data_IF_173989838882
#
_entry.id   IF_173989838882
#
_cell.length_a   1.000
_cell.length_b   1.000
_cell.length_c   1.000
_cell.angle_alpha   90.00
_cell.angle_beta   90.00
_cell.angle_gamma   90.00
#
_symmetry.space_group_name_H-M   'P 1'
#
loop_
_entity.id
_entity.type
_entity.pdbx_description
1 polymer ?
#
# COMPACT_ATOMS: atom_id res chain seq x y z
N UNK A 1 -44.57 12.81 -18.67
CA UNK A 1 -45.56 13.36 -17.67
C UNK A 1 -45.24 13.04 -16.13
N UNK A 2 -44.45 13.72 -15.07
CA UNK A 2 -44.08 13.18 -14.19
C UNK A 2 -45.40 12.88 -13.25
N UNK A 3 -44.92 11.56 -12.13
CA UNK A 3 -45.19 11.96 -10.44
C UNK A 3 -44.16 10.91 -9.88
N UNK A 4 -43.56 12.22 -9.18
CA UNK A 4 -42.57 11.43 -7.95
C UNK A 4 -42.97 11.43 -6.60
N UNK A 5 -42.53 10.56 -5.70
CA UNK A 5 -42.64 11.10 -4.35
C UNK A 5 -43.12 9.28 -3.47
N UNK A 6 -43.05 8.95 -2.30
CA UNK A 6 -41.50 9.27 -1.40
C UNK A 6 -41.47 7.68 -0.73
N UNK A 7 -40.42 8.32 0.16
CA UNK A 7 -39.70 7.14 1.18
C UNK A 7 -40.16 6.90 2.21
N UNK A 8 -40.20 5.75 3.05
CA UNK A 8 -40.36 5.64 4.43
C UNK A 8 -40.06 3.65 3.97
N UNK A 9 -39.39 3.10 4.91
CA UNK A 9 -38.38 3.41 6.29
C UNK A 9 -37.36 2.00 6.45
N UNK A 10 -36.52 1.90 6.45
CA UNK A 10 -35.94 0.91 7.86
C UNK A 10 -35.75 -0.07 7.57
N UNK A 11 -34.91 -0.87 7.82
CA UNK A 11 -33.86 -1.78 8.82
C UNK A 11 -32.88 -2.88 7.94
N UNK A 12 -32.02 -2.75 8.57
CA UNK A 12 -30.87 -3.90 8.10
C UNK A 12 -29.61 -3.84 6.89
N UNK A 13 -28.76 -2.62 7.49
CA UNK A 13 -27.40 -2.91 6.51
C UNK A 13 -26.29 -3.78 6.57
N UNK A 14 -26.96 -4.99 5.57
CA UNK A 14 -25.83 -5.86 5.91
C UNK A 14 -24.66 -5.61 4.93
N UNK A 15 -23.13 -6.56 5.34
CA UNK A 15 -21.85 -5.84 5.02
C UNK A 15 -22.04 -6.05 3.38
N UNK A 16 -22.58 -6.02 2.75
CA UNK A 16 -23.13 -5.91 0.95
C UNK A 16 -23.45 -4.42 1.05
N UNK A 17 -23.76 -3.61 1.43
CA UNK A 17 -24.00 -2.19 1.48
C UNK A 17 -23.54 -1.13 1.42
N UNK A 18 -21.47 -1.74 2.05
CA UNK A 18 -20.31 -1.08 1.74
C UNK A 18 -19.90 -0.90 0.41
N UNK A 19 -20.46 -1.95 -0.09
CA UNK A 19 -19.76 -1.93 -2.03
C UNK A 19 -20.16 -0.59 -3.04
N UNK A 20 -21.60 -0.04 -2.50
CA UNK A 20 -22.28 0.81 -3.12
C UNK A 20 -21.62 2.24 -3.38
N UNK A 21 -20.95 2.67 -2.33
CA UNK A 21 -20.21 4.18 -2.14
C UNK A 21 -18.52 3.79 -2.10
N UNK A 22 -18.29 3.19 -2.14
CA UNK A 22 -16.70 2.85 -1.80
C UNK A 22 -15.60 2.90 -3.31
N UNK A 23 -15.59 4.17 -3.07
CA UNK A 23 -13.88 4.11 -4.00
C UNK A 23 -12.98 2.65 -4.10
N UNK A 24 -13.32 2.25 -4.74
CA UNK A 24 -12.73 0.50 -5.25
C UNK A 24 -11.04 1.52 -5.52
N UNK A 25 -10.23 1.99 -4.82
CA UNK A 25 -9.17 1.70 -5.55
C UNK A 25 -8.32 0.70 -4.34
N UNK A 26 -8.17 -0.12 -5.38
CA UNK A 26 -7.18 -1.63 -4.71
C UNK A 26 -5.61 -0.66 -5.19
N UNK A 27 -4.81 -1.54 -4.04
CA UNK A 27 -3.25 -1.34 -4.06
C UNK A 27 -2.62 -1.27 -5.72
N UNK A 28 -3.42 -1.95 -6.75
CA UNK A 28 -3.20 -1.65 -8.23
C UNK A 28 -3.37 -0.38 -9.14
N UNK A 29 -4.60 0.22 -8.24
CA UNK A 29 -5.17 1.22 -9.16
C UNK A 29 -3.75 2.59 -8.70
N UNK A 30 -3.57 2.30 -7.43
CA UNK A 30 -2.61 3.31 -6.82
C UNK A 30 -1.06 2.94 -7.58
N UNK A 31 -0.68 1.89 -7.55
CA UNK A 31 0.62 1.66 -8.44
C UNK A 31 0.05 2.25 -10.07
N UNK A 32 -0.97 1.38 -10.87
CA UNK A 32 -1.01 2.17 -12.11
C UNK A 32 -0.77 3.60 -12.26
N UNK A 33 -1.43 4.35 -11.43
CA UNK A 33 -1.52 5.72 -11.45
C UNK A 33 -0.15 6.15 -11.43
N UNK A 34 0.82 5.92 -10.29
CA UNK A 34 2.16 6.55 -10.39
C UNK A 34 3.17 6.13 -11.44
N UNK A 35 2.61 4.40 -11.99
CA UNK A 35 3.88 4.26 -13.17
C UNK A 35 3.56 4.96 -14.25
N UNK A 36 1.85 5.50 -14.64
CA UNK A 36 1.79 6.25 -15.57
C UNK A 36 2.32 7.75 -15.39
N UNK A 37 2.99 8.03 -14.23
CA UNK A 37 3.43 9.45 -14.06
C UNK A 37 4.82 9.66 -14.03
N UNK A 38 5.42 8.28 -13.81
CA UNK A 38 7.52 8.49 -14.16
C UNK A 38 7.16 7.50 -15.37
N UNK A 39 6.57 7.26 -16.59
CA UNK A 39 6.52 6.00 -17.90
C UNK A 39 6.18 7.74 -18.60
N UNK A 40 5.45 8.59 -18.51
CA UNK A 40 4.93 9.86 -18.98
C UNK A 40 5.88 10.62 -18.96
N UNK A 41 7.02 10.79 -17.65
CA UNK A 41 7.82 11.77 -17.31
C UNK A 41 9.17 11.22 -18.52
N UNK A 42 9.20 9.69 -18.24
CA UNK A 42 10.89 9.32 -19.15
C UNK A 42 10.33 9.76 -20.62
N UNK A 43 9.26 9.29 -21.38
CA UNK A 43 8.90 9.39 -22.54
C UNK A 43 8.82 10.76 -22.99
N UNK A 44 8.56 11.80 -22.20
CA UNK A 44 8.38 13.03 -22.42
C UNK A 44 9.67 13.98 -22.80
N UNK A 45 10.47 13.02 -21.64
CA UNK A 45 12.39 14.02 -21.89
C UNK A 45 12.81 12.95 -22.78
N UNK A 46 12.60 12.42 -23.73
CA UNK A 46 12.58 11.25 -24.74
C UNK A 46 12.08 11.88 -26.14
N UNK A 47 11.57 12.68 -26.29
CA UNK A 47 10.47 13.53 -27.37
C UNK A 47 9.44 12.41 -27.54
N UNK A 48 9.12 11.16 -27.14
CA UNK A 48 8.34 10.27 -27.43
C UNK A 48 7.28 10.59 -27.23
N UNK A 49 5.89 10.07 -28.11
CA UNK A 49 4.49 10.36 -27.56
C UNK A 49 4.07 9.28 -26.90
N UNK A 50 3.86 8.93 -25.95
CA UNK A 50 3.32 7.94 -24.99
C UNK A 50 1.41 7.78 -25.28
N UNK A 51 1.40 6.99 -25.78
CA UNK A 51 -0.50 6.92 -25.65
C UNK A 51 -1.35 5.68 -24.81
N UNK A 52 -1.63 6.26 -23.73
CA UNK A 52 -2.45 5.38 -23.06
C UNK A 52 -3.84 5.03 -22.79
N UNK A 53 -4.20 3.88 -23.28
CA UNK A 53 -5.58 3.70 -23.48
C UNK A 53 -6.25 3.66 -21.90
N UNK A 54 -6.76 4.33 -21.91
CA UNK A 54 -7.77 4.49 -19.84
C UNK A 54 -9.10 3.08 -20.13
N UNK A 55 -9.81 3.12 -21.50
CA UNK A 55 -11.02 2.76 -21.67
C UNK A 55 -11.14 1.25 -21.11
N UNK A 56 -10.19 0.10 -20.92
CA UNK A 56 -10.16 -0.50 -20.40
C UNK A 56 -8.78 -0.97 -19.41
N UNK A 57 -9.36 -1.44 -18.37
CA UNK A 57 -8.22 -1.79 -17.12
C UNK A 57 -7.52 -3.25 -17.41
N UNK A 58 -6.96 -3.51 -18.80
CA UNK A 58 -6.41 -4.90 -18.41
C UNK A 58 -5.29 -4.95 -17.14
N UNK A 59 -5.56 -6.23 -16.60
CA UNK A 59 -4.63 -5.96 -15.33
C UNK A 59 -3.25 -5.59 -16.03
N UNK A 60 -2.27 -4.97 -15.57
CA UNK A 60 -1.18 -4.06 -16.35
C UNK A 60 -0.34 -5.46 -16.73
N UNK A 61 0.05 -5.72 -17.66
CA UNK A 61 1.30 -6.26 -18.38
C UNK A 61 2.52 -5.30 -18.76
N UNK A 62 3.04 -5.26 -16.63
CA UNK A 62 4.29 -4.67 -16.92
C UNK A 62 4.46 -5.02 -18.20
N UNK A 63 4.96 -4.49 -19.39
CA UNK A 63 6.07 -4.86 -20.49
C UNK A 63 7.33 -4.57 -20.61
N UNK A 64 7.70 -4.93 -20.94
CA UNK A 64 9.48 -4.89 -20.70
C UNK A 64 9.64 -3.63 -21.39
N UNK A 65 9.37 -2.51 -21.45
CA UNK A 65 10.14 -1.51 -21.99
C UNK A 65 10.72 -0.59 -21.34
N UNK A 66 10.84 -0.91 -20.04
CA UNK A 66 11.74 0.17 -19.05
C UNK A 66 13.60 -1.11 -18.33
N UNK A 67 13.85 -0.20 -19.19
CA UNK A 67 15.06 -0.91 -18.04
C UNK A 67 15.32 -1.65 -16.92
N UNK A 68 15.78 -2.45 -16.53
CA UNK A 68 16.19 -3.18 -15.19
C UNK A 68 15.86 -2.17 -14.44
N UNK A 69 17.23 -1.52 -14.30
CA UNK A 69 17.13 -0.24 -13.91
C UNK A 69 16.38 0.52 -12.73
N UNK A 70 15.38 1.03 -13.97
CA UNK A 70 14.35 1.80 -14.11
C UNK A 70 12.85 1.39 -13.67
N UNK A 71 12.74 -0.31 -13.58
CA UNK A 71 11.32 -0.48 -12.90
C UNK A 71 11.90 -0.67 -11.16
N UNK A 72 12.89 -0.72 -10.85
CA UNK A 72 13.11 -0.36 -9.30
C UNK A 72 12.66 0.60 -9.20
N UNK A 73 13.32 2.03 -9.69
CA UNK A 73 13.01 2.83 -9.47
C UNK A 73 11.67 3.15 -9.51
N UNK A 74 10.64 2.95 -10.62
CA UNK A 74 9.55 3.07 -11.00
C UNK A 74 8.36 2.34 -9.84
N UNK A 75 9.02 1.50 -9.54
CA UNK A 75 8.25 0.72 -8.51
C UNK A 75 8.67 1.24 -7.00
N UNK A 76 9.49 1.49 -6.58
CA UNK A 76 9.77 2.52 -5.70
C UNK A 76 8.69 3.74 -5.52
N UNK A 77 8.86 4.58 -6.51
CA UNK A 77 7.88 5.81 -6.37
C UNK A 77 6.56 5.42 -6.54
N UNK A 78 5.97 4.20 -7.30
CA UNK A 78 4.49 3.84 -6.75
C UNK A 78 4.17 3.80 -5.53
N UNK A 79 5.44 3.20 -4.60
CA UNK A 79 4.86 2.73 -3.24
C UNK A 79 5.15 3.63 -2.59
N UNK A 80 5.94 4.93 -2.63
CA UNK A 80 5.87 6.06 -1.99
C UNK A 80 4.80 7.18 -2.73
N UNK A 81 4.25 7.31 -3.92
CA UNK A 81 2.88 8.00 -4.12
C UNK A 81 1.34 7.33 -3.43
N UNK A 82 1.49 5.72 -3.37
CA UNK A 82 1.01 5.36 -2.80
C UNK A 82 0.77 5.27 -1.19
N UNK A 83 1.66 5.64 -0.43
CA UNK A 83 2.10 5.36 1.03
C UNK A 83 1.31 7.03 1.29
N UNK A 84 2.27 7.76 0.54
CA UNK A 84 1.64 9.39 0.30
C UNK A 84 -0.01 9.77 0.49
N UNK A 85 -0.63 9.06 -0.35
CA UNK A 85 -2.10 8.87 -1.23
C UNK A 85 -3.13 8.17 0.51
N UNK A 86 -2.39 7.45 0.87
CA UNK A 86 -2.87 6.36 1.88
C UNK A 86 -2.86 6.97 3.12
N UNK A 87 -1.80 7.84 3.32
CA UNK A 87 -1.54 8.36 4.99
C UNK A 87 -2.48 9.21 4.55
N UNK A 88 -2.86 10.18 3.31
CA UNK A 88 -3.30 12.03 3.55
C UNK A 88 -4.50 11.22 3.57
N UNK A 89 -5.22 9.91 2.98
CA UNK A 89 -6.82 9.87 3.26
C UNK A 89 -7.48 9.33 4.46
N UNK A 90 -6.87 8.32 4.99
CA UNK A 90 -6.85 7.61 6.40
C UNK A 90 -6.48 8.57 7.49
N UNK A 91 -5.87 9.46 7.41
CA UNK A 91 -4.90 10.34 8.43
C UNK A 91 -4.35 9.72 9.38
N UNK A 92 -3.23 8.55 8.43
CA UNK A 92 -2.18 8.01 9.25
C UNK A 92 -1.12 9.26 9.52
N UNK A 93 -0.41 8.91 11.08
CA UNK A 93 0.84 9.67 10.70
C UNK A 93 2.06 9.27 10.36
N UNK A 94 2.13 7.68 10.12
CA UNK A 94 3.18 7.05 9.56
C UNK A 94 2.49 5.90 8.44
N UNK A 95 2.88 5.69 7.18
CA UNK A 95 2.56 4.74 6.38
C UNK A 95 3.90 4.01 5.54
N UNK A 96 4.26 2.98 5.60
CA UNK A 96 5.34 2.46 5.51
C UNK A 96 5.14 1.20 4.35
N UNK A 97 5.72 0.83 3.69
CA UNK A 97 5.91 -0.11 2.94
C UNK A 97 6.81 -0.88 3.22
N UNK A 98 6.84 -2.06 3.81
CA UNK A 98 7.76 -3.11 4.08
C UNK A 98 7.59 -4.43 3.00
N UNK A 99 9.02 -4.53 2.53
CA UNK A 99 9.03 -5.97 1.64
C UNK A 99 9.76 -7.03 1.91
N UNK A 100 9.46 -8.09 1.57
CA UNK A 100 9.87 -9.32 2.76
C UNK A 100 11.04 -10.14 1.53
N UNK A 101 12.05 -9.97 2.35
CA UNK A 101 13.24 -10.46 1.67
C UNK A 101 13.74 -11.87 1.94
N UNK A 102 13.44 -12.76 1.58
CA UNK A 102 13.24 -14.28 1.90
C UNK A 102 14.52 -15.13 1.67
N UNK A 103 15.54 -14.41 1.30
CA UNK A 103 17.05 -14.69 1.36
C UNK A 103 18.07 -14.22 2.26
N UNK A 104 17.26 -12.87 3.00
CA UNK A 104 17.95 -12.74 4.44
C UNK A 104 16.63 -13.21 5.30
N UNK A 105 15.93 -13.40 5.22
CA UNK A 105 14.76 -13.53 6.43
C UNK A 105 14.24 -12.28 6.83
N UNK A 106 14.29 -11.31 6.49
CA UNK A 106 13.95 -10.52 7.03
C UNK A 106 12.83 -9.26 6.10
N UNK A 107 12.22 -8.86 7.22
CA UNK A 107 11.71 -7.64 6.58
C UNK A 107 11.96 -6.02 6.14
N UNK A 108 12.26 -5.68 4.91
CA UNK A 108 13.02 -4.56 4.47
C UNK A 108 11.90 -3.57 4.06
N UNK A 109 12.38 -2.16 5.43
CA UNK A 109 11.53 -0.84 4.75
C UNK A 109 11.70 -0.73 3.37
N UNK A 110 10.76 -0.40 2.76
CA UNK A 110 11.43 0.55 1.23
C UNK A 110 10.78 1.57 1.00
N UNK A 111 9.37 1.75 1.71
CA UNK A 111 8.99 3.12 1.73
C UNK A 111 8.39 3.58 3.04
N UNK A 112 8.72 5.07 3.45
CA UNK A 112 8.06 5.36 4.47
C UNK A 112 7.54 7.20 4.11
N UNK A 113 6.18 7.11 4.59
CA UNK A 113 5.77 8.35 4.91
C UNK A 113 5.09 8.62 6.49
N UNK A 114 6.02 10.25 6.70
CA UNK A 114 5.72 10.39 8.34
C UNK A 114 6.84 11.38 8.76
N UNK A 115 6.94 11.30 9.82
CA UNK A 115 8.09 12.27 10.45
C UNK A 115 9.38 11.29 10.05
N UNK A 116 10.72 12.16 10.28
CA UNK A 116 11.83 12.12 9.65
C UNK A 116 12.39 11.22 11.40
N UNK A 117 12.77 9.67 10.90
CA UNK A 117 13.60 9.12 12.08
C UNK A 117 14.78 8.71 11.60
N UNK A 118 15.86 8.39 12.21
CA UNK A 118 17.41 8.30 11.75
C UNK A 118 17.55 6.99 11.22
N UNK A 119 17.04 6.03 12.04
CA UNK A 119 16.77 4.36 12.62
C UNK A 119 16.07 3.90 11.77
N UNK A 120 15.37 4.36 11.27
CA UNK A 120 13.77 3.83 10.50
C UNK A 120 13.82 4.43 9.08
N UNK A 121 14.84 4.22 8.48
CA UNK A 121 15.20 4.94 6.90
C UNK A 121 14.78 3.65 6.19
N UNK A 122 14.31 3.81 4.64
CA UNK A 122 14.28 3.09 3.77
C UNK A 122 15.64 2.30 3.28
N UNK A 123 16.10 1.53 3.06
CA UNK A 123 17.71 0.78 2.66
C UNK A 123 18.19 0.75 3.93
N UNK A 124 17.63 0.81 4.78
CA UNK A 124 19.14 1.21 6.58
C UNK A 124 18.18 -0.04 7.12
N UNK A 125 16.67 0.03 7.33
CA UNK A 125 16.08 -0.53 8.68
C UNK A 125 15.67 -2.28 7.75
N UNK A 126 16.01 -3.05 8.65
CA UNK A 126 15.58 -4.21 8.93
C UNK A 126 14.94 -4.83 9.71
N UNK A 127 13.88 -5.72 9.62
CA UNK A 127 13.53 -6.81 11.08
C UNK A 127 13.16 -8.02 10.79
N UNK A 128 13.90 -9.10 11.97
CA UNK A 128 13.56 -10.04 11.39
C UNK A 128 12.33 -10.78 11.05
N UNK A 129 12.00 -11.79 10.32
CA UNK A 129 11.02 -12.38 10.21
C UNK A 129 10.01 -12.99 11.40
N UNK A 130 9.26 -13.19 11.63
CA UNK A 130 8.44 -13.55 12.72
C UNK A 130 8.07 -12.84 14.08
N UNK A 131 8.91 -11.37 13.91
CA UNK A 131 8.82 -10.59 15.11
C UNK A 131 7.66 -9.71 14.89
N UNK A 132 7.23 -9.20 15.86
CA UNK A 132 6.09 -7.97 16.24
C UNK A 132 4.78 -8.52 15.32
N UNK A 133 4.47 -7.20 15.32
CA UNK A 133 2.64 -7.27 14.17
C UNK A 133 3.26 -7.84 13.09
N UNK A 134 4.30 -6.79 12.03
CA UNK A 134 4.83 -7.43 10.94
C UNK A 134 4.51 -9.16 11.00
N UNK A 135 5.47 -10.10 11.77
CA UNK A 135 5.01 -11.46 12.22
C UNK A 135 4.07 -11.89 12.14
N UNK A 136 3.20 -11.14 13.20
CA UNK A 136 2.33 -11.98 12.81
C UNK A 136 1.29 -11.78 11.46
N UNK A 137 1.47 -10.51 11.30
CA UNK A 137 0.78 -10.23 10.04
C UNK A 137 0.87 -11.40 8.58
N UNK A 138 2.34 -11.61 8.62
CA UNK A 138 2.58 -12.63 7.57
C UNK A 138 2.53 -13.32 8.21
N UNK A 139 2.80 -14.30 8.84
CA UNK A 139 1.93 -15.32 9.26
C UNK A 139 1.01 -16.15 9.56
N UNK A 140 -0.05 -15.42 9.43
CA UNK A 140 -1.55 -15.21 9.64
C UNK A 140 -2.18 -14.96 8.40
N UNK A 141 -1.36 -14.34 7.11
CA UNK A 141 -1.63 -14.15 6.05
C UNK A 141 -3.23 -12.77 6.24
N UNK A 142 -3.38 -12.03 7.32
CA UNK A 142 -4.45 -11.47 7.73
C UNK A 142 -3.89 -9.93 8.11
N UNK A 143 -5.23 -9.05 7.89
CA UNK A 143 -4.32 -7.71 8.53
C UNK A 143 -4.51 -7.86 10.22
N UNK A 144 -3.78 -7.19 10.72
CA UNK A 144 -3.37 -7.26 12.13
C UNK A 144 -3.98 -5.52 13.06
N UNK A 145 -4.54 -5.30 13.55
CA UNK A 145 -4.66 -4.60 14.14
C UNK A 145 -4.16 -4.14 15.86
N UNK A 146 -3.40 -3.40 15.90
CA UNK A 146 -3.29 -3.44 17.65
C UNK A 146 -3.95 -1.42 17.61
N UNK A 147 -4.96 -1.20 18.49
CA UNK A 147 -5.03 -0.40 19.51
C UNK A 147 -4.41 0.33 20.39
N UNK A 148 -3.64 -0.52 21.22
CA UNK A 148 -2.52 -0.27 21.81
C UNK A 148 -1.22 -1.15 21.88
N UNK A 149 -0.33 -0.45 21.22
CA UNK A 149 0.98 -1.30 21.18
C UNK A 149 1.63 -1.74 22.51
N UNK A 150 1.42 -1.32 23.26
CA UNK A 150 2.39 -1.27 24.62
C UNK A 150 1.50 -2.25 25.31
N UNK A 151 0.64 -3.03 25.09
CA UNK A 151 -0.18 -4.22 25.11
C UNK A 151 0.05 -5.66 24.06
N UNK A 152 1.18 -5.12 22.95
CA UNK A 152 1.80 -6.39 22.33
C UNK A 152 2.79 -6.54 22.61
N UNK A 153 2.70 -8.37 23.38
CA UNK A 153 3.94 -9.06 23.40
C UNK A 153 5.55 -8.94 21.96
N UNK A 154 6.29 -8.77 22.60
CA UNK A 154 7.38 -8.68 21.49
C UNK A 154 7.22 -7.65 20.73
N UNK A 155 6.58 -6.64 20.73
CA UNK A 155 6.18 -5.12 20.25
C UNK A 155 7.66 -4.84 19.57
N UNK A 156 8.04 -4.26 18.19
CA UNK A 156 9.23 -3.57 17.55
C UNK A 156 9.10 -2.38 18.12
N UNK A 157 9.21 -2.00 18.63
CA UNK A 157 9.05 -0.51 18.82
C UNK A 157 10.63 0.10 18.24
N UNK A 158 10.40 0.87 16.93
CA UNK A 158 10.95 1.99 16.34
C UNK A 158 10.76 3.46 16.52
N UNK A 159 9.87 3.90 16.44
CA UNK A 159 9.58 4.90 16.63
C UNK A 159 8.73 5.05 18.47
N UNK A 160 8.69 5.91 19.29
CA UNK A 160 8.64 5.79 20.93
C UNK A 160 7.18 6.23 20.75
N UNK A 161 6.81 7.62 19.49
CA UNK A 161 5.96 7.67 19.21
C UNK A 161 4.47 6.97 18.96
N UNK A 162 4.58 5.74 18.06
CA UNK A 162 3.50 4.91 17.75
C UNK A 162 2.57 4.64 19.18
N UNK A 163 1.28 4.53 19.01
CA UNK A 163 0.76 4.00 20.03
C UNK A 163 -0.10 2.86 19.65
N UNK A 164 -0.78 3.21 18.31
CA UNK A 164 -1.60 1.90 17.46
C UNK A 164 -0.52 1.96 16.24
N UNK A 165 -0.73 0.49 15.72
CA UNK A 165 -0.51 0.32 14.53
C UNK A 165 -1.66 -0.72 13.82
N UNK A 166 -1.51 -1.08 12.64
CA UNK A 166 -2.03 -1.50 11.80
C UNK A 166 -1.54 -2.37 10.51
N UNK A 167 -1.41 -3.16 10.56
CA UNK A 167 -0.48 -4.15 9.53
C UNK A 167 -1.51 -4.88 8.21
N UNK A 168 -1.33 -4.62 7.22
CA UNK A 168 -2.00 -5.02 6.17
C UNK A 168 -1.09 -5.77 5.08
N UNK A 169 -1.28 -6.88 4.95
CA UNK A 169 -0.64 -8.21 3.73
C UNK A 169 -0.62 -8.04 2.82
N UNK A 170 0.28 -7.23 1.41
CA UNK A 170 0.58 -7.49 0.36
C UNK A 170 0.11 -8.92 -0.73
N UNK A 171 -0.61 -9.44 -0.81
CA UNK A 171 -0.45 -11.08 -1.49
C UNK A 171 -0.60 -11.07 -2.49
N UNK A 172 -0.21 -12.43 -3.21
CA UNK A 172 -0.47 -12.93 -4.43
C UNK A 172 -0.55 -14.48 -4.14
N UNK A 173 -1.84 -14.65 -4.91
CA UNK A 173 -2.33 -16.02 -4.41
C UNK A 173 -1.80 -16.54 -2.84
N UNK A 174 -1.22 -17.31 -2.11
CA UNK A 174 -0.57 -17.71 -1.06
C UNK A 174 0.29 -16.86 -0.10
N UNK A 175 1.38 -16.08 -1.41
CA UNK A 175 2.33 -15.72 -0.86
C UNK A 175 2.42 -14.19 -0.09
N UNK A 176 2.56 -13.80 0.76
CA UNK A 176 2.84 -12.70 1.26
C UNK A 176 4.18 -11.63 0.50
N UNK A 177 4.05 -10.77 -0.29
CA UNK A 177 4.89 -10.01 -0.29
C UNK A 177 5.54 -8.86 0.50
N UNK A 178 5.14 -8.13 0.48
CA UNK A 178 5.31 -6.74 1.39
C UNK A 178 3.55 -7.07 2.37
N UNK A 179 4.15 -5.82 3.65
CA UNK A 179 3.20 -5.64 4.70
C UNK A 179 3.30 -3.75 4.45
N UNK A 180 2.23 -3.34 4.75
CA UNK A 180 1.91 -1.75 4.74
C UNK A 180 1.43 -1.60 6.24
N UNK A 181 2.52 -1.09 6.80
CA UNK A 181 2.06 -0.50 8.50
C UNK A 181 2.20 0.96 8.90
#
# INVERSE_FOLDING_TARGET
MQRVSRLAGEGRGTPQDLAEGALHITVYDLLAHAYNRVAIQYYHQQGTALSLDQSHYSPLHFTPALPPSMRDEVIEALFADSARALATFFGFEEMNFVVLDHQQGVYRLMVREGAYFPRFQPGTYTQPFGTGLLGRCHTSKCSVLSNDVSQVDGYVRTDPAVRAELCVPVQIGDEVLAIID
#
